data_IF_386094842991
#
_entry.id   IF_386094842991
#
_cell.length_a   1.000
_cell.length_b   1.000
_cell.length_c   1.000
_cell.angle_alpha   90.00
_cell.angle_beta   90.00
_cell.angle_gamma   90.00
#
_symmetry.space_group_name_H-M   'P 1'
#
loop_
_entity.id
_entity.type
_entity.pdbx_description
1 polymer ?
#
# COMPACT_ATOMS: atom_id res chain seq x y z
N UNK A 1 4.39 -7.77 -7.61
CA UNK A 1 3.73 -6.29 -7.43
C UNK A 1 2.57 -6.82 -6.53
N UNK A 2 2.19 -5.53 -5.77
CA UNK A 2 1.03 -5.43 -4.85
C UNK A 2 1.06 -4.32 -4.18
N UNK A 3 -0.49 -4.12 -3.89
CA UNK A 3 -0.71 -2.81 -2.95
C UNK A 3 -1.00 -2.65 -1.85
N UNK A 4 -0.23 -1.91 -0.84
CA UNK A 4 -0.22 -3.13 0.92
C UNK A 4 -2.10 -2.42 1.08
N UNK A 5 -2.31 -2.99 2.38
CA UNK A 5 -3.47 -2.38 2.96
C UNK A 5 -3.35 -0.81 3.37
N UNK A 6 -4.50 0.24 3.06
CA UNK A 6 -3.65 1.47 2.89
C UNK A 6 -3.66 2.04 4.63
N UNK A 7 -4.14 1.37 5.21
CA UNK A 7 -4.12 1.09 6.41
C UNK A 7 -2.69 0.65 7.41
N UNK A 8 -2.04 0.24 6.98
CA UNK A 8 -0.64 -0.30 6.87
C UNK A 8 0.41 0.31 6.59
N UNK A 9 0.40 1.58 5.69
CA UNK A 9 1.46 2.28 5.18
C UNK A 9 2.05 3.20 6.26
N UNK A 10 1.62 3.53 7.43
CA UNK A 10 2.51 4.22 8.19
C UNK A 10 3.13 3.54 9.08
N UNK A 11 3.03 2.13 8.79
CA UNK A 11 3.92 1.48 9.80
C UNK A 11 5.13 0.05 8.45
N UNK A 12 4.54 0.00 7.44
CA UNK A 12 5.72 -0.37 6.39
C UNK A 12 7.00 -0.03 7.23
N UNK A 13 8.24 -1.07 6.55
CA UNK A 13 9.54 -0.84 6.96
C UNK A 13 9.83 0.05 5.46
N UNK A 14 11.16 0.77 5.68
CA UNK A 14 11.37 1.58 4.65
C UNK A 14 11.53 0.97 3.15
N UNK A 15 11.68 -0.39 3.12
CA UNK A 15 12.03 -0.97 1.87
C UNK A 15 10.97 -1.02 1.07
N UNK A 16 9.70 -1.54 1.95
CA UNK A 16 8.47 -1.85 1.41
C UNK A 16 7.66 -0.34 1.24
N UNK A 17 8.00 0.20 1.86
CA UNK A 17 7.18 1.49 1.67
C UNK A 17 7.51 2.48 0.41
N UNK A 18 8.90 2.45 0.05
CA UNK A 18 9.56 2.57 -1.00
C UNK A 18 9.32 2.02 -2.15
N UNK A 19 9.35 0.55 -2.25
CA UNK A 19 8.94 -0.40 -3.16
C UNK A 19 7.24 0.00 -3.78
N UNK A 20 6.41 0.49 -2.35
CA UNK A 20 5.14 0.60 -2.83
C UNK A 20 4.83 1.72 -4.25
N UNK A 21 5.72 2.85 -3.78
CA UNK A 21 5.85 4.33 -4.69
C UNK A 21 5.65 3.42 -6.12
N UNK A 22 7.07 2.71 -6.35
CA UNK A 22 7.25 2.55 -7.52
C UNK A 22 6.48 1.45 -7.97
N UNK A 23 5.78 0.51 -7.35
CA UNK A 23 4.58 0.03 -8.04
C UNK A 23 3.63 0.37 -8.29
N UNK A 24 2.90 1.86 -7.21
CA UNK A 24 1.90 2.71 -7.66
C UNK A 24 2.09 3.33 -9.19
N UNK A 25 3.36 3.96 -9.12
CA UNK A 25 3.52 4.22 -10.38
C UNK A 25 3.43 3.13 -11.67
N UNK A 26 4.09 1.89 -11.50
CA UNK A 26 3.66 1.00 -12.43
C UNK A 26 2.32 1.02 -13.18
N UNK A 27 1.68 0.41 -11.71
CA UNK A 27 0.18 0.34 -11.72
C UNK A 27 -0.76 1.61 -12.87
N UNK A 28 -0.37 2.65 -12.56
CA UNK A 28 -0.55 3.88 -13.14
C UNK A 28 -0.57 4.02 -14.61
N UNK A 29 0.58 3.85 -14.77
CA UNK A 29 1.43 4.23 -16.46
C UNK A 29 0.68 2.49 -16.87
N UNK A 30 0.33 1.20 -16.89
CA UNK A 30 0.01 0.55 -17.35
C UNK A 30 -1.90 0.71 -17.74
N UNK A 31 -1.95 0.99 -16.73
CA UNK A 31 -3.66 1.73 -16.56
C UNK A 31 -3.58 2.75 -17.75
N UNK A 32 -2.50 3.92 -18.12
CA UNK A 32 -2.89 4.87 -18.72
C UNK A 32 -2.81 4.21 -19.97
N UNK A 33 -1.43 3.53 -20.56
CA UNK A 33 -1.38 2.83 -22.09
C UNK A 33 -1.96 1.91 -22.09
N UNK A 34 -2.68 0.61 -21.01
CA UNK A 34 -3.04 -0.62 -21.44
C UNK A 34 -4.70 -1.24 -20.96
N UNK A 35 -4.84 0.20 -20.01
CA UNK A 35 -6.16 0.00 -19.71
C UNK A 35 -6.24 -1.09 -18.30
N UNK A 36 -5.33 -1.98 -18.34
CA UNK A 36 -4.88 -2.70 -16.97
C UNK A 36 -3.85 -3.30 -16.97
N UNK A 37 -3.41 -3.95 -16.06
CA UNK A 37 -2.05 -4.76 -15.54
C UNK A 37 -1.76 -5.82 -16.14
N UNK A 38 -0.67 -6.35 -16.02
CA UNK A 38 -0.34 -7.58 -16.02
C UNK A 38 -0.32 -8.56 -15.15
N UNK A 39 -0.54 -8.48 -13.69
CA UNK A 39 -0.91 -9.09 -12.59
C UNK A 39 -2.14 -8.77 -12.35
N UNK A 40 -2.52 -10.33 -12.68
CA UNK A 40 -4.05 -10.51 -12.07
C UNK A 40 -4.69 -9.98 -10.50
N UNK A 41 -4.02 -10.30 -9.39
CA UNK A 41 -4.57 -9.63 -8.43
C UNK A 41 -4.11 -8.28 -8.07
N UNK A 42 -3.66 -7.18 -8.68
CA UNK A 42 -3.76 -5.88 -9.36
C UNK A 42 -5.17 -5.45 -9.89
N UNK A 43 -5.33 -6.46 -10.89
CA UNK A 43 -6.42 -6.12 -11.61
C UNK A 43 -7.93 -6.14 -11.21
N UNK A 44 -7.96 -6.53 -9.91
CA UNK A 44 -9.01 -6.44 -9.02
C UNK A 44 -9.36 -4.44 -8.77
N UNK A 45 -7.82 -3.57 -9.06
CA UNK A 45 -8.17 -1.82 -8.75
C UNK A 45 -9.49 -2.06 -10.30
N UNK A 46 -9.63 -2.80 -11.07
CA UNK A 46 -10.65 -2.50 -12.50
C UNK A 46 -11.67 -2.50 -12.19
N UNK A 47 -12.18 -3.15 -10.60
CA UNK A 47 -13.38 -3.22 -10.61
C UNK A 47 -13.70 -1.75 -9.33
N UNK A 48 -12.73 -0.72 -9.41
CA UNK A 48 -13.08 0.61 -8.77
C UNK A 48 -13.18 1.63 -9.32
N UNK A 49 -13.43 2.74 -8.94
CA UNK A 49 -13.42 3.53 -9.37
C UNK A 49 -12.34 4.44 -9.76
N UNK A 50 -11.40 4.90 -10.74
CA UNK A 50 -10.18 6.01 -10.90
C UNK A 50 -9.96 6.19 -9.32
N UNK A 51 -10.84 7.17 -8.95
CA UNK A 51 -10.74 7.80 -7.41
C UNK A 51 -10.27 7.11 -6.64
N UNK A 52 -10.52 5.99 -6.72
CA UNK A 52 -9.46 4.66 -5.41
C UNK A 52 -8.41 4.75 -5.73
N UNK A 53 -7.75 4.41 -6.60
CA UNK A 53 -6.31 4.48 -7.02
C UNK A 53 -5.88 6.13 -6.48
N UNK A 54 -5.97 7.09 -6.53
CA UNK A 54 -6.12 8.59 -6.25
C UNK A 54 -5.94 8.52 -5.02
N UNK A 55 -7.05 7.93 -4.06
CA UNK A 55 -6.95 7.87 -2.83
C UNK A 55 -6.59 7.22 -2.03
N UNK A 56 -5.87 6.29 -2.39
CA UNK A 56 -4.77 4.99 -2.04
C UNK A 56 -3.78 6.40 -2.11
N UNK A 57 -3.42 6.51 -3.20
CA UNK A 57 -2.54 7.30 -3.36
C UNK A 57 -2.16 8.52 -1.91
N UNK A 58 -3.33 8.86 -1.87
CA UNK A 58 -3.48 10.47 -0.85
C UNK A 58 -2.76 9.73 0.24
N UNK A 59 -3.41 8.58 0.83
CA UNK A 59 -2.53 7.87 2.02
C UNK A 59 -1.25 7.83 2.20
N UNK A 60 -0.86 7.08 0.95
CA UNK A 60 0.56 6.95 0.61
C UNK A 60 1.38 8.25 0.90
N UNK A 61 0.77 9.07 0.64
CA UNK A 61 1.82 10.79 0.37
C UNK A 61 1.73 11.49 1.77
N UNK A 62 0.41 11.27 2.31
CA UNK A 62 0.67 11.77 4.06
C UNK A 62 1.59 11.06 4.69
N UNK A 63 2.04 9.69 4.66
CA UNK A 63 3.26 9.24 5.13
C UNK A 63 4.13 9.28 4.78
N UNK A 64 4.84 9.50 3.01
CA UNK A 64 5.94 9.96 2.47
C UNK A 64 6.31 11.52 2.73
N UNK A 65 5.19 12.38 2.88
CA UNK A 65 5.58 13.67 3.40
C UNK A 65 6.35 13.86 5.34
N UNK A 66 5.49 12.86 5.86
CA UNK A 66 5.95 12.28 6.93
C UNK A 66 6.79 12.12 7.35
N UNK A 67 8.15 10.98 6.06
CA UNK A 67 8.78 10.57 6.27
C UNK A 67 10.04 11.35 6.19
N UNK A 68 9.61 12.14 4.79
CA UNK A 68 10.91 12.75 3.54
C UNK A 68 10.36 14.37 3.85
N UNK A 69 9.60 14.67 4.33
CA UNK A 69 9.28 16.33 4.27
C UNK A 69 8.97 16.87 2.94
N UNK A 70 8.40 16.42 2.04
CA UNK A 70 8.02 16.40 0.81
C UNK A 70 7.00 15.04 -0.17
N UNK A 71 6.43 16.00 -0.69
CA UNK A 71 5.38 15.11 -1.01
C UNK A 71 6.16 14.21 -2.47
N UNK A 72 5.60 13.40 -2.69
CA UNK A 72 6.11 12.47 -4.26
C UNK A 72 5.92 13.00 -5.51
N UNK A 73 6.87 13.48 -6.30
CA UNK A 73 6.72 14.09 -7.93
C UNK A 73 5.91 14.14 -8.44
N UNK A 74 4.93 12.38 -8.30
CA UNK A 74 4.03 11.77 -9.17
C UNK A 74 2.45 12.01 -8.58
N UNK A 75 2.73 12.94 -7.68
CA UNK A 75 1.40 13.09 -7.38
C UNK A 75 0.29 14.13 -8.38
N UNK A 76 0.91 14.71 -9.07
CA UNK A 76 -0.02 15.45 -10.46
C UNK A 76 -0.42 14.46 -10.81
N UNK A 77 0.11 13.37 -11.11
CA UNK A 77 -0.06 12.26 -12.32
C UNK A 77 -1.56 11.41 -11.24
N UNK A 78 -1.58 11.00 -10.46
CA UNK A 78 -2.27 10.68 -9.68
C UNK A 78 -3.51 11.20 -9.62
N UNK A 79 -3.88 12.73 -9.33
CA UNK A 79 -4.88 13.67 -9.16
C UNK A 79 -5.36 13.60 -10.66
N UNK A 80 -4.49 13.56 -11.50
CA UNK A 80 -5.25 13.70 -12.99
C UNK A 80 -6.29 12.27 -13.15
N UNK A 81 -5.25 11.60 -12.97
CA UNK A 81 -6.23 10.05 -13.19
C UNK A 81 -7.26 10.01 -12.72
N UNK A 82 -7.28 10.22 -11.03
CA UNK A 82 -8.31 9.93 -10.43
C UNK A 82 -9.59 11.38 -10.71
N UNK A 83 -9.40 11.97 -11.72
CA UNK A 83 -10.08 12.60 -11.99
C UNK A 83 -10.89 13.84 -10.62
N UNK A 84 -9.90 14.23 -10.24
CA UNK A 84 -9.44 15.09 -8.88
C UNK A 84 -10.59 14.87 -7.68
N UNK A 85 -11.17 13.92 -8.08
CA UNK A 85 -12.23 13.23 -6.79
C UNK A 85 -11.74 12.97 -5.51
N UNK A 86 -12.66 13.22 -4.55
CA UNK A 86 -12.29 13.25 -3.30
C UNK A 86 -12.50 11.76 -2.76
N UNK A 87 -11.77 10.58 -2.52
CA UNK A 87 -12.55 9.63 -1.88
C UNK A 87 -11.78 9.41 -0.03
N UNK A 88 -13.22 9.09 0.74
CA UNK A 88 -13.21 8.73 1.79
C UNK A 88 -12.30 7.31 1.92
N UNK A 89 -12.38 6.24 1.55
CA UNK A 89 -11.70 4.97 1.88
C UNK A 89 -11.65 4.53 0.25
N UNK A 90 -10.56 3.97 0.11
CA UNK A 90 -10.03 3.71 -1.22
C UNK A 90 -10.18 2.13 -1.00
N UNK A 91 -10.80 1.49 -1.78
CA UNK A 91 -11.11 -0.11 -2.49
C UNK A 91 -12.03 -0.62 -1.30
N UNK A 92 -12.63 -0.08 -0.80
CA UNK A 92 -13.77 -0.50 0.29
C UNK A 92 -14.36 -2.00 -0.36
N UNK A 93 -14.12 -3.16 0.12
CA UNK A 93 -14.67 -4.26 0.18
C UNK A 93 -13.12 -4.95 -0.53
N UNK A 94 -12.24 -4.37 -0.85
CA UNK A 94 -11.02 -4.95 -0.94
C UNK A 94 -9.82 -5.16 0.23
N UNK A 95 -9.83 -4.10 0.31
CA UNK A 95 -9.20 -3.59 1.73
C UNK A 95 -9.63 -3.71 3.24
N UNK A 96 -10.14 -4.48 3.50
CA UNK A 96 -10.93 -4.85 4.83
C UNK A 96 -9.80 -5.92 5.46
N UNK A 97 -10.77 -6.37 6.76
CA UNK A 97 -9.50 -6.99 7.82
C UNK A 97 -8.87 -8.25 7.29
N UNK A 98 -10.05 -8.68 6.43
CA UNK A 98 -9.10 -10.27 6.11
C UNK A 98 -8.24 -10.17 5.45
N UNK A 99 -7.66 -9.10 4.34
CA UNK A 99 -7.09 -8.32 3.17
C UNK A 99 -5.82 -8.11 4.27
N UNK A 100 -6.13 -7.35 5.25
CA UNK A 100 -4.98 -6.85 5.96
C UNK A 100 -3.86 -7.63 6.98
N UNK A 101 -5.08 -8.89 7.33
CA UNK A 101 -4.36 -10.29 7.75
C UNK A 101 -3.78 -11.04 6.49
N UNK A 102 -3.91 -10.68 5.32
CA UNK A 102 -3.16 -11.38 4.45
C UNK A 102 -1.97 -10.50 4.04
N UNK A 103 -2.38 -9.20 3.88
CA UNK A 103 -0.79 -8.31 4.08
C UNK A 103 0.27 -8.90 5.43
N UNK A 104 -0.60 -9.07 6.34
CA UNK A 104 0.84 -9.45 7.54
C UNK A 104 0.78 -10.28 7.32
N UNK A 105 0.53 -11.70 7.00
CA UNK A 105 0.93 -13.00 6.82
C UNK A 105 2.56 -12.72 5.75
N UNK A 106 2.24 -11.83 4.38
CA UNK A 106 2.94 -11.66 3.56
C UNK A 106 4.10 -10.88 4.32
N UNK A 107 4.07 -10.28 4.93
CA UNK A 107 5.35 -9.25 5.71
C UNK A 107 6.07 -10.04 6.80
N UNK A 108 5.28 -11.15 7.93
CA UNK A 108 6.17 -12.04 8.22
C UNK A 108 6.95 -13.34 7.29
N UNK A 109 5.90 -13.40 6.50
CA UNK A 109 7.24 -14.62 5.35
C UNK A 109 8.49 -13.65 5.57
N UNK A 110 8.21 -12.12 4.98
CA UNK A 110 9.55 -11.81 4.74
C UNK A 110 10.45 -11.35 6.31
N UNK A 111 10.18 -11.54 7.19
CA UNK A 111 10.60 -11.49 8.72
C UNK A 111 11.30 -12.59 8.88
N UNK A 112 10.40 -13.60 8.50
CA UNK A 112 10.52 -15.21 9.35
C UNK A 112 11.68 -15.52 8.49
N UNK A 113 11.59 -15.69 7.17
CA UNK A 113 12.30 -15.95 6.08
C UNK A 113 13.13 -15.45 5.47
N UNK A 114 13.00 -14.08 5.37
CA UNK A 114 14.19 -13.22 4.75
C UNK A 114 15.33 -13.69 5.15
N UNK A 115 15.89 -12.88 3.95
CA UNK A 115 17.53 -12.93 4.40
C UNK A 115 18.13 -11.74 3.77
N UNK A 116 19.27 -11.12 4.67
CA UNK A 116 20.37 -10.27 4.41
C UNK A 116 19.60 -8.89 4.75
N UNK A 117 19.94 -7.99 3.66
CA UNK A 117 19.00 -6.61 3.51
C UNK A 117 17.59 -6.57 3.24
N UNK A 118 17.14 -7.89 2.46
CA UNK A 118 15.77 -7.72 2.35
C UNK A 118 14.90 -8.29 3.19
N UNK A 119 15.62 -8.37 4.63
CA UNK A 119 14.54 -9.09 5.68
C UNK A 119 14.15 -8.10 6.65
N UNK A 120 13.23 -8.23 6.65
CA UNK A 120 12.25 -7.78 7.75
C UNK A 120 12.65 -7.76 8.89
N UNK A 121 13.60 -6.57 10.08
CA UNK A 121 13.74 -6.74 11.00
C UNK A 121 13.16 -7.40 12.02
N UNK A 122 13.59 -7.43 13.35
CA UNK A 122 12.75 -8.09 14.80
C UNK A 122 12.38 -6.55 15.39
N UNK A 123 13.12 -5.83 14.98
CA UNK A 123 12.36 -3.85 15.18
C UNK A 123 10.96 -3.57 14.04
N UNK A 124 11.58 -3.87 13.29
CA UNK A 124 10.63 -3.22 11.97
C UNK A 124 8.76 -4.20 11.97
N UNK A 125 9.58 -5.46 12.43
CA UNK A 125 8.11 -6.66 12.77
C UNK A 125 7.46 -6.31 14.10
N UNK A 126 7.89 -5.74 15.08
CA UNK A 126 7.48 -5.16 16.08
C UNK A 126 6.38 -3.98 15.29
N UNK A 127 6.86 -2.93 14.97
CA UNK A 127 6.48 -1.99 14.33
C UNK A 127 4.91 -2.36 13.89
N UNK A 128 4.81 -3.66 12.83
CA UNK A 128 3.81 -3.99 12.00
C UNK A 128 3.01 -4.41 13.05
N UNK A 129 3.35 -5.55 13.99
CA UNK A 129 2.63 -6.18 15.49
C UNK A 129 1.58 -4.66 16.04
N UNK A 130 2.39 -3.75 16.30
CA UNK A 130 1.60 -2.58 16.58
C UNK A 130 0.78 -1.78 16.26
N UNK A 131 1.26 -1.79 15.15
CA UNK A 131 0.25 -1.26 13.32
C UNK A 131 -1.11 -1.88 13.45
N UNK A 132 -0.89 -3.39 13.42
CA UNK A 132 -2.46 -3.91 13.55
C UNK A 132 -3.18 -4.13 14.37
N UNK A 133 -2.40 -3.88 15.65
CA UNK A 133 -2.89 -3.31 17.18
C UNK A 133 -4.12 -1.98 17.12
N UNK A 134 -3.37 -1.13 16.72
CA UNK A 134 -3.54 0.03 16.53
C UNK A 134 -4.85 0.22 15.38
N UNK A 135 -4.97 -0.94 14.46
CA UNK A 135 -5.74 -0.82 13.13
C UNK A 135 -6.92 -1.13 14.13
N UNK A 136 -6.87 -2.49 14.38
CA UNK A 136 -8.07 -3.83 14.89
C UNK A 136 -8.45 -3.75 16.01
N UNK A 137 -7.61 -2.83 17.19
CA UNK A 137 -7.83 -3.65 18.35
C UNK A 137 -7.56 -4.73 18.99
N UNK A 138 -6.97 -5.73 18.14
CA UNK A 138 -6.77 -7.24 18.32
C UNK A 138 -4.83 -7.20 18.29
N UNK A 139 -4.35 -8.36 19.08
CA UNK A 139 -3.47 -8.77 18.50
C UNK A 139 -3.14 -9.34 16.90
N UNK A 140 -2.16 -9.60 16.81
CA UNK A 140 -2.00 -10.27 15.20
C UNK A 140 -1.38 -11.76 15.77
N UNK A 141 -2.42 -12.87 15.29
CA UNK A 141 -1.90 -14.03 15.36
C UNK A 141 -1.76 -14.54 14.47
N UNK A 142 -0.77 -15.59 14.17
CA UNK A 142 -0.17 -16.13 13.29
C UNK A 142 -1.14 -17.65 12.96
#
# INVERSE_FOLDING_TARGET
MRLWHYKLLPYLPELQFKGQLREMVAILHDLKSKGKTNHLLINRIMEYPKDDLYGYFLEYAVEYENRYDVLPRQSDEFREFGNHQFMQEPFKGWHNKEYLRVCMANLYEKHFFGIGKSRITDEEWQVLLDGYKAITGEEYKI
#
